data_IF_873466663216
#
_entry.id   IF_873466663216
#
_cell.length_a   1.000
_cell.length_b   1.000
_cell.length_c   1.000
_cell.angle_alpha   90.00
_cell.angle_beta   90.00
_cell.angle_gamma   90.00
#
_symmetry.space_group_name_H-M   'P 1'
#
loop_
_entity.id
_entity.type
_entity.pdbx_description
1 polymer ?
#
# COMPACT_ATOMS: atom_id res chain seq x y z
N UNK A 1 -7.05 -15.88 80.03
CA UNK A 1 -7.63 -15.34 78.70
C UNK A 1 -9.24 -16.06 78.20
N UNK A 2 -10.38 -15.23 78.33
CA UNK A 2 -11.92 -15.68 78.36
C UNK A 2 -11.91 -16.43 76.77
N UNK A 3 -12.63 -17.51 77.02
CA UNK A 3 -12.76 -18.20 75.25
C UNK A 3 -13.91 -17.14 74.69
N UNK A 4 -14.60 -16.22 75.79
CA UNK A 4 -15.68 -15.48 75.29
C UNK A 4 -14.93 -14.35 74.22
N UNK A 5 -13.83 -13.66 75.00
CA UNK A 5 -13.28 -12.80 74.01
C UNK A 5 -12.62 -12.99 72.89
N UNK A 6 -12.71 -13.77 72.66
CA UNK A 6 -12.06 -14.62 71.81
C UNK A 6 -12.60 -14.91 70.58
N UNK A 7 -13.68 -15.38 70.87
CA UNK A 7 -15.19 -15.70 69.87
C UNK A 7 -15.88 -14.06 69.39
N UNK A 8 -16.03 -13.40 70.65
CA UNK A 8 -16.58 -12.34 70.22
C UNK A 8 -15.57 -11.34 69.27
N UNK A 9 -13.94 -11.11 69.43
CA UNK A 9 -13.17 -10.73 68.23
C UNK A 9 -12.81 -11.29 67.23
N UNK A 10 -13.29 -12.72 67.15
CA UNK A 10 -13.14 -13.56 65.72
C UNK A 10 -14.79 -12.77 64.99
N UNK A 11 -15.82 -12.54 66.01
CA UNK A 11 -16.93 -12.31 64.94
C UNK A 11 -17.09 -11.05 64.65
N UNK A 12 -16.34 -9.93 65.31
CA UNK A 12 -16.12 -8.48 65.07
C UNK A 12 -15.46 -8.53 63.86
N UNK A 13 -13.95 -9.62 63.89
CA UNK A 13 -13.18 -9.71 62.71
C UNK A 13 -13.65 -9.98 61.10
N UNK A 14 -15.00 -10.43 61.41
CA UNK A 14 -15.23 -11.68 60.38
C UNK A 14 -16.56 -10.72 59.79
N UNK A 15 -16.91 -9.87 60.68
CA UNK A 15 -17.92 -8.64 60.10
C UNK A 15 -17.41 -7.49 59.55
N UNK A 16 -15.69 -7.15 59.81
CA UNK A 16 -15.42 -6.20 59.08
C UNK A 16 -14.52 -6.63 57.61
N UNK A 17 -14.53 -8.02 57.42
CA UNK A 17 -13.72 -8.50 56.28
C UNK A 17 -15.20 -8.05 55.47
N UNK A 18 -16.27 -9.12 55.74
CA UNK A 18 -17.36 -8.88 55.41
C UNK A 18 -18.43 -7.76 54.35
N UNK A 19 -17.85 -6.59 55.08
CA UNK A 19 -18.12 -5.10 55.00
C UNK A 19 -17.01 -4.71 53.76
N UNK A 20 -15.55 -5.13 54.17
CA UNK A 20 -14.51 -4.78 53.51
C UNK A 20 -15.13 -5.34 51.88
N UNK A 21 -15.19 -6.44 52.22
CA UNK A 21 -15.45 -6.87 50.62
C UNK A 21 -17.04 -6.49 49.89
N UNK A 22 -17.55 -6.37 50.59
CA UNK A 22 -18.89 -5.17 50.14
C UNK A 22 -18.37 -4.42 49.50
N UNK A 23 -17.66 -3.23 50.03
CA UNK A 23 -17.39 -2.04 49.89
C UNK A 23 -16.38 -2.24 48.54
N UNK A 24 -15.57 -3.07 48.33
CA UNK A 24 -14.73 -3.34 47.27
C UNK A 24 -15.64 -3.71 45.84
N UNK A 25 -16.70 -4.91 46.01
CA UNK A 25 -17.48 -5.15 45.43
C UNK A 25 -18.06 -4.01 44.31
N UNK A 26 -19.17 -2.88 45.44
CA UNK A 26 -19.47 -2.17 45.24
C UNK A 26 -18.81 -1.08 43.94
N UNK A 27 -17.36 -0.48 44.57
CA UNK A 27 -16.48 0.22 43.69
C UNK A 27 -16.30 -0.78 42.43
N UNK A 28 -15.83 -1.76 42.21
CA UNK A 28 -15.72 -2.68 41.18
C UNK A 28 -17.03 -2.60 40.17
N UNK A 29 -18.28 -2.66 40.54
CA UNK A 29 -19.07 -2.35 39.62
C UNK A 29 -19.75 -1.40 39.58
N UNK A 30 -19.45 -0.05 39.82
CA UNK A 30 -19.56 1.26 39.81
C UNK A 30 -18.67 1.63 38.60
N UNK A 31 -17.32 1.13 38.89
CA UNK A 31 -16.13 1.35 38.01
C UNK A 31 -16.65 0.79 36.35
N UNK A 32 -17.23 -0.85 36.45
CA UNK A 32 -17.21 -1.30 35.59
C UNK A 32 -18.37 -0.70 34.21
N UNK A 33 -19.69 0.09 34.88
CA UNK A 33 -20.41 0.57 34.22
C UNK A 33 -19.69 1.79 34.18
N UNK A 34 -19.05 2.83 34.50
CA UNK A 34 -17.73 3.72 33.47
C UNK A 34 -17.36 3.86 32.68
N UNK A 35 -16.58 2.13 32.75
CA UNK A 35 -15.81 1.97 31.46
C UNK A 35 -16.17 1.72 30.42
N UNK A 36 -17.41 1.22 30.53
CA UNK A 36 -18.30 0.72 29.63
C UNK A 36 -18.86 1.68 28.85
N UNK A 37 -19.03 2.63 29.63
CA UNK A 37 -19.72 3.93 28.93
C UNK A 37 -18.22 4.94 28.07
N UNK A 38 -17.01 5.14 28.73
CA UNK A 38 -16.19 5.59 28.02
C UNK A 38 -16.00 4.74 26.50
N UNK A 39 -15.45 3.50 26.78
CA UNK A 39 -15.99 2.20 26.02
C UNK A 39 -16.96 2.46 24.74
N UNK A 40 -17.88 3.06 25.26
CA UNK A 40 -19.06 3.35 24.16
C UNK A 40 -18.38 4.70 23.41
N UNK A 41 -18.18 5.37 23.92
CA UNK A 41 -17.92 6.73 23.59
C UNK A 41 -17.05 6.77 22.70
N UNK A 42 -15.79 6.25 22.93
CA UNK A 42 -14.77 5.51 21.87
C UNK A 42 -15.48 4.62 20.95
N UNK A 43 -15.96 3.43 20.91
CA UNK A 43 -16.23 2.95 20.29
C UNK A 43 -17.61 3.97 18.70
N UNK A 44 -18.62 4.65 19.44
CA UNK A 44 -19.08 5.68 18.86
C UNK A 44 -18.37 6.72 17.82
N UNK A 45 -17.15 7.20 18.77
CA UNK A 45 -16.26 8.13 17.84
C UNK A 45 -15.35 7.23 16.41
N UNK A 46 -15.17 6.20 17.14
CA UNK A 46 -14.47 5.37 15.76
C UNK A 46 -15.25 5.04 14.84
N UNK A 47 -16.66 4.71 15.37
CA UNK A 47 -17.46 4.26 14.14
C UNK A 47 -18.23 5.81 13.35
N UNK A 48 -18.14 7.19 13.92
CA UNK A 48 -18.23 8.17 13.05
C UNK A 48 -17.62 8.56 11.88
N UNK A 49 -16.30 8.57 12.57
CA UNK A 49 -14.97 8.76 11.99
C UNK A 49 -14.73 7.60 10.78
N UNK A 50 -14.98 6.47 10.82
CA UNK A 50 -15.50 5.48 9.84
C UNK A 50 -16.08 5.55 8.85
N UNK A 51 -17.01 6.42 9.18
CA UNK A 51 -18.74 6.73 8.52
C UNK A 51 -18.39 7.70 7.24
N UNK A 52 -17.85 8.78 8.21
CA UNK A 52 -17.39 10.25 7.77
C UNK A 52 -16.52 9.82 6.53
N UNK A 53 -15.56 8.70 6.67
CA UNK A 53 -14.35 8.11 5.67
C UNK A 53 -14.66 8.00 5.06
N UNK A 54 -16.21 6.65 4.59
CA UNK A 54 -17.21 6.28 3.91
C UNK A 54 -17.92 6.93 3.29
N UNK A 55 -18.59 7.95 3.68
CA UNK A 55 -19.21 9.20 2.95
C UNK A 55 -18.36 9.78 2.13
N UNK A 56 -17.14 10.06 2.67
CA UNK A 56 -15.86 10.89 1.38
C UNK A 56 -15.58 9.89 0.44
N UNK A 57 -15.54 9.06 0.88
CA UNK A 57 -15.16 7.64 -0.82
C UNK A 57 -16.48 7.69 -1.32
N UNK A 58 -17.62 7.58 -1.10
CA UNK A 58 -18.65 7.70 -2.02
C UNK A 58 -18.98 8.75 -2.86
N UNK A 59 -18.83 10.13 -2.17
CA UNK A 59 -18.93 11.53 -2.62
C UNK A 59 -18.03 11.46 -4.11
N UNK A 60 -16.29 10.89 -3.72
CA UNK A 60 -15.25 10.51 -4.96
C UNK A 60 -15.74 9.94 -5.92
N UNK A 61 -16.52 8.62 -5.36
CA UNK A 61 -17.03 7.33 -6.63
C UNK A 61 -18.00 8.16 -7.35
N UNK A 62 -18.76 9.26 -6.96
CA UNK A 62 -19.77 9.84 -7.95
C UNK A 62 -19.24 10.83 -8.75
N UNK A 63 -17.67 11.46 -8.24
CA UNK A 63 -17.37 12.83 -8.65
C UNK A 63 -16.72 12.38 -10.03
N UNK A 64 -15.82 11.07 -9.59
CA UNK A 64 -15.21 10.42 -10.50
C UNK A 64 -15.81 9.49 -11.85
N UNK A 65 -17.39 9.22 -11.37
CA UNK A 65 -18.55 8.68 -12.36
C UNK A 65 -18.89 9.71 -13.30
N UNK A 66 -19.40 10.61 -12.39
CA UNK A 66 -20.24 11.59 -13.52
C UNK A 66 -19.33 12.38 -14.32
N UNK A 67 -17.73 12.51 -13.77
CA UNK A 67 -16.60 12.66 -14.94
C UNK A 67 -16.32 12.28 -16.11
N UNK A 68 -16.64 10.33 -16.04
CA UNK A 68 -15.86 9.51 -16.77
C UNK A 68 -17.69 9.24 -17.71
N UNK A 69 -18.69 9.59 -16.95
CA UNK A 69 -20.08 9.69 -17.99
C UNK A 69 -20.32 10.65 -19.24
N UNK A 70 -19.63 12.35 -18.45
CA UNK A 70 -19.35 13.33 -19.08
C UNK A 70 -18.34 12.75 -20.41
N UNK A 71 -16.86 12.34 -20.05
CA UNK A 71 -16.21 11.86 -21.34
C UNK A 71 -16.69 10.64 -21.84
N UNK A 72 -17.67 10.06 -21.68
CA UNK A 72 -17.69 9.14 -22.40
C UNK A 72 -18.88 9.63 -23.37
N UNK A 73 -19.90 10.60 -23.07
CA UNK A 73 -20.92 11.15 -23.69
C UNK A 73 -20.44 11.85 -25.40
N UNK A 74 -19.22 12.75 -24.90
CA UNK A 74 -18.61 13.61 -25.44
C UNK A 74 -18.01 12.48 -26.51
N UNK A 75 -17.36 11.29 -25.85
CA UNK A 75 -17.17 10.32 -27.01
C UNK A 75 -18.18 9.52 -28.31
N UNK A 76 -19.12 9.28 -27.50
CA UNK A 76 -20.47 9.19 -28.21
C UNK A 76 -20.73 10.33 -29.09
N UNK A 77 -21.07 11.06 -28.92
CA UNK A 77 -20.87 12.54 -29.85
C UNK A 77 -20.23 12.39 -30.96
N UNK A 78 -18.71 12.58 -30.90
CA UNK A 78 -18.09 12.52 -31.79
C UNK A 78 -17.91 11.35 -32.71
N UNK A 79 -18.53 9.89 -31.87
CA UNK A 79 -18.50 8.55 -33.28
C UNK A 79 -20.05 8.73 -33.66
N UNK A 80 -21.05 9.14 -33.09
CA UNK A 80 -22.42 9.92 -34.16
C UNK A 80 -21.58 11.00 -35.20
N UNK A 81 -21.28 11.67 -35.38
CA UNK A 81 -20.89 12.72 -35.79
C UNK A 81 -19.71 11.92 -37.23
N UNK A 82 -18.99 11.25 -36.81
CA UNK A 82 -17.94 10.70 -37.80
C UNK A 82 -19.14 9.50 -38.51
N UNK A 83 -19.62 9.17 -37.68
CA UNK A 83 -20.64 7.96 -38.57
C UNK A 83 -21.91 8.80 -39.61
N UNK A 84 -22.06 10.11 -38.88
CA UNK A 84 -22.85 10.79 -39.81
C UNK A 84 -21.94 11.43 -41.43
N UNK A 85 -20.74 11.70 -41.29
CA UNK A 85 -20.09 12.28 -42.57
C UNK A 85 -19.60 10.65 -43.39
N UNK A 86 -19.23 9.86 -42.36
CA UNK A 86 -19.19 8.43 -43.41
C UNK A 86 -20.79 8.35 -44.20
N UNK A 87 -21.47 8.64 -44.12
CA UNK A 87 -22.79 8.12 -44.09
C UNK A 87 -23.06 9.33 -45.46
N UNK A 88 -23.01 10.32 -45.07
CA UNK A 88 -22.58 11.74 -46.23
C UNK A 88 -21.61 11.17 -47.69
N UNK A 89 -20.77 10.87 -47.20
CA UNK A 89 -19.85 10.32 -48.55
C UNK A 89 -20.04 9.68 -49.08
N UNK A 90 -20.90 8.30 -48.41
CA UNK A 90 -21.14 6.73 -49.21
C UNK A 90 -22.54 7.28 -50.00
N UNK A 91 -23.35 7.70 -49.29
CA UNK A 91 -24.56 8.62 -50.21
C UNK A 91 -24.86 9.45 -50.88
N UNK A 92 -23.24 10.11 -51.02
CA UNK A 92 -22.79 11.25 -52.04
C UNK A 92 -22.39 11.00 -53.26
N UNK A 93 -23.28 10.92 -54.39
CA UNK A 93 -22.65 9.56 -55.72
C UNK A 93 -21.45 10.59 -56.12
N UNK A 94 -20.31 9.82 -56.73
CA UNK A 94 -19.08 10.41 -57.21
C UNK A 94 -19.18 11.56 -57.99
N UNK A 95 -18.81 12.96 -57.52
CA UNK A 95 -18.83 13.78 -59.25
C UNK A 95 -17.81 13.03 -59.64
N UNK A 96 -18.21 12.58 -61.31
CA UNK A 96 -17.63 12.72 -62.59
C UNK A 96 -15.98 13.39 -62.01
N UNK A 97 -14.90 12.57 -61.77
CA UNK A 97 -13.66 13.47 -61.55
C UNK A 97 -12.85 13.40 -62.72
N UNK A 98 -13.43 12.95 -64.19
CA UNK A 98 -12.97 12.21 -65.19
C UNK A 98 -12.59 13.48 -66.06
N UNK A 99 -13.16 14.67 -65.40
CA UNK A 99 -13.28 16.43 -66.85
C UNK A 99 -12.16 16.85 -66.76
N UNK A 100 -11.61 17.03 -65.55
CA UNK A 100 -10.46 18.41 -65.20
C UNK A 100 -9.19 18.09 -64.33
N UNK A 101 -8.31 17.86 -65.26
CA UNK A 101 -6.92 17.69 -64.67
C UNK A 101 -5.88 17.99 -65.90
N UNK A 102 -5.44 18.79 -66.65
CA UNK A 102 -4.16 18.82 -67.28
C UNK A 102 -2.93 18.59 -66.77
N UNK A 103 -2.26 17.93 -66.79
CA UNK A 103 -0.85 17.75 -66.41
C UNK A 103 -0.17 19.61 -65.61
N UNK A 104 -0.07 19.11 -64.26
CA UNK A 104 1.27 19.62 -63.53
C UNK A 104 2.60 18.10 -62.59
N UNK A 105 3.24 17.99 -64.04
CA UNK A 105 4.83 18.67 -64.05
C UNK A 105 5.38 18.88 -62.69
N UNK A 106 5.78 17.34 -62.53
CA UNK A 106 7.57 17.33 -62.10
C UNK A 106 7.99 18.39 -61.76
N UNK A 107 7.75 18.91 -60.06
CA UNK A 107 9.11 20.09 -59.57
C UNK A 107 8.60 20.13 -57.89
N UNK A 108 9.04 19.46 -57.31
CA UNK A 108 10.21 19.69 -56.60
C UNK A 108 10.75 18.77 -55.48
N UNK A 109 11.58 17.92 -55.80
CA UNK A 109 12.70 16.95 -54.84
C UNK A 109 13.57 17.44 -54.67
N UNK A 110 14.14 18.72 -53.41
CA UNK A 110 15.46 18.79 -52.77
C UNK A 110 15.63 17.60 -52.06
N UNK A 111 16.72 16.66 -52.82
CA UNK A 111 17.64 15.99 -51.35
C UNK A 111 18.60 16.94 -50.84
N UNK A 112 18.73 17.14 -49.44
CA UNK A 112 19.47 17.98 -49.09
C UNK A 112 19.84 17.02 -47.95
N UNK A 113 20.88 15.99 -47.86
CA UNK A 113 21.38 15.83 -47.00
C UNK A 113 22.89 16.31 -46.51
N UNK A 114 22.64 17.13 -45.69
CA UNK A 114 23.69 17.46 -44.56
C UNK A 114 23.67 17.64 -42.80
N UNK A 115 24.27 17.77 -42.08
CA UNK A 115 24.20 18.03 -40.63
C UNK A 115 23.35 17.59 -40.24
N UNK A 116 23.07 16.38 -39.05
CA UNK A 116 23.25 16.35 -37.23
C UNK A 116 24.36 16.55 -36.69
N UNK A 117 23.89 17.08 -35.32
CA UNK A 117 23.29 17.75 -34.51
C UNK A 117 23.24 18.95 -33.69
N UNK A 118 21.89 19.91 -33.22
CA UNK A 118 21.90 20.19 -32.12
C UNK A 118 20.59 20.24 -31.11
N UNK A 119 20.92 20.03 -30.02
CA UNK A 119 19.52 20.12 -29.18
C UNK A 119 18.42 18.64 -29.07
N UNK A 120 19.03 17.77 -27.97
CA UNK A 120 18.36 16.80 -26.92
C UNK A 120 16.99 17.93 -27.05
N UNK A 121 16.02 17.93 -27.03
CA UNK A 121 14.24 18.23 -27.05
C UNK A 121 13.77 17.24 -26.11
N UNK A 122 14.10 17.74 -24.78
CA UNK A 122 12.66 17.30 -23.86
C UNK A 122 11.91 16.32 -24.54
N UNK A 123 11.50 15.08 -23.70
CA UNK A 123 10.48 14.36 -24.32
C UNK A 123 10.70 13.33 -23.93
N UNK A 124 11.77 12.31 -23.14
CA UNK A 124 12.04 11.03 -22.66
C UNK A 124 12.93 11.11 -21.24
N UNK A 125 12.37 11.44 -20.68
CA UNK A 125 13.34 11.53 -19.30
C UNK A 125 12.75 10.03 -18.73
N UNK A 126 13.61 8.96 -19.68
CA UNK A 126 13.07 7.50 -18.79
C UNK A 126 13.18 7.65 -17.47
N UNK A 127 12.58 7.30 -16.23
CA UNK A 127 12.81 7.70 -14.85
C UNK A 127 13.79 6.28 -14.97
N UNK A 128 14.85 7.19 -14.40
CA UNK A 128 15.73 6.03 -13.99
C UNK A 128 15.68 5.09 -13.07
N UNK A 129 16.06 3.76 -13.01
CA UNK A 129 15.96 2.65 -11.95
C UNK A 129 16.25 3.80 -10.99
N UNK A 130 17.63 4.36 -10.81
CA UNK A 130 17.81 5.50 -9.77
C UNK A 130 16.97 6.23 -9.26
N UNK A 131 16.50 6.67 -10.35
CA UNK A 131 15.24 7.62 -9.52
C UNK A 131 13.92 6.44 -9.39
N UNK A 132 13.66 5.56 -9.26
CA UNK A 132 12.49 4.88 -8.34
C UNK A 132 13.59 4.54 -7.25
N UNK A 133 14.19 3.69 -7.11
CA UNK A 133 14.96 3.40 -6.10
C UNK A 133 15.07 4.48 -4.99
N UNK A 134 15.01 5.85 -5.34
CA UNK A 134 14.94 6.79 -4.58
C UNK A 134 13.36 7.28 -3.68
N UNK A 135 12.51 6.82 -4.89
CA UNK A 135 11.15 7.19 -4.64
C UNK A 135 10.88 5.90 -3.65
N UNK A 136 11.32 4.91 -3.51
CA UNK A 136 10.77 3.76 -2.95
C UNK A 136 11.71 3.85 -1.23
N UNK A 137 12.50 4.40 -1.51
CA UNK A 137 13.75 4.83 0.24
C UNK A 137 12.93 5.86 0.70
N UNK A 138 12.15 6.75 -0.15
CA UNK A 138 11.57 7.74 0.59
C UNK A 138 10.00 7.55 0.97
N UNK A 139 9.30 6.61 0.68
CA UNK A 139 8.46 5.90 0.74
C UNK A 139 8.55 5.03 2.12
N UNK A 140 9.46 4.18 2.04
CA UNK A 140 9.79 2.93 3.40
C UNK A 140 10.20 4.11 4.27
N UNK A 141 11.20 5.27 4.29
CA UNK A 141 11.25 6.30 5.30
C UNK A 141 9.98 6.79 5.95
N UNK A 142 8.74 6.91 5.30
CA UNK A 142 7.90 8.00 5.44
C UNK A 142 6.63 7.15 6.19
N UNK A 143 6.92 5.48 5.52
CA UNK A 143 6.16 4.14 6.53
C UNK A 143 6.60 4.06 8.02
N UNK A 144 7.98 4.08 7.95
CA UNK A 144 8.44 3.69 9.67
C UNK A 144 8.89 5.13 10.29
N UNK A 145 8.80 6.05 9.41
CA UNK A 145 7.89 7.35 10.53
C UNK A 145 6.48 7.15 10.92
N UNK A 146 5.52 6.93 10.21
CA UNK A 146 4.40 6.74 10.75
C UNK A 146 4.69 5.18 11.46
N UNK A 147 5.06 3.99 11.48
CA UNK A 147 4.90 2.98 12.53
C UNK A 147 5.77 3.13 13.55
N UNK A 148 6.28 4.56 14.08
CA UNK A 148 6.80 4.82 15.12
C UNK A 148 8.39 3.98 15.46
N UNK A 149 9.19 3.80 14.21
CA UNK A 149 10.52 2.95 14.34
C UNK A 149 11.49 3.99 14.21
N UNK A 150 12.67 3.80 15.59
CA UNK A 150 13.24 4.20 15.35
C UNK A 150 14.62 4.90 14.45
N UNK A 151 14.34 5.85 13.98
CA UNK A 151 15.52 5.91 12.78
C UNK A 151 17.12 5.85 13.43
N UNK A 152 17.59 4.75 12.29
CA UNK A 152 19.19 4.34 12.28
C UNK A 152 20.06 5.18 11.97
N UNK A 153 20.86 5.83 13.11
CA UNK A 153 21.49 6.72 13.10
C UNK A 153 22.73 6.49 12.14
N UNK A 154 23.28 7.15 10.82
CA UNK A 154 24.48 6.56 10.16
C UNK A 154 25.50 5.92 10.97
N UNK A 155 25.99 5.00 11.27
CA UNK A 155 27.26 4.50 11.42
C UNK A 155 28.43 5.48 10.62
N UNK A 156 29.70 5.53 11.44
CA UNK A 156 31.00 6.23 10.39
C UNK A 156 31.10 5.13 9.47
N UNK A 157 31.25 5.26 8.04
CA UNK A 157 31.85 4.61 6.76
C UNK A 157 32.93 3.46 7.56
N UNK A 158 33.06 2.23 7.92
CA UNK A 158 34.08 1.53 7.66
C UNK A 158 34.39 1.39 6.25
N UNK A 159 35.82 1.68 5.56
CA UNK A 159 36.10 1.85 4.20
C UNK A 159 35.76 -0.12 3.96
N UNK A 160 35.63 -0.19 2.10
CA UNK A 160 35.43 -1.83 1.72
C UNK A 160 36.91 -2.54 1.74
N UNK A 161 36.98 -3.39 2.54
CA UNK A 161 37.87 -4.49 2.10
C UNK A 161 37.17 -5.50 1.22
N UNK A 162 38.15 -5.52 -0.17
CA UNK A 162 37.69 -5.92 -1.23
C UNK A 162 37.86 -8.00 -0.96
N UNK A 163 36.50 -8.08 -1.08
CA UNK A 163 35.93 -9.67 -1.24
C UNK A 163 36.00 -10.24 -2.46
N UNK A 164 36.98 -11.41 -2.20
CA UNK A 164 37.21 -12.26 -3.47
C UNK A 164 36.42 -13.03 -4.10
N UNK A 165 36.13 -13.48 -5.33
CA UNK A 165 34.59 -14.22 -5.64
C UNK A 165 34.45 -15.42 -5.45
N UNK A 166 34.52 -16.21 -4.20
CA UNK A 166 34.32 -17.42 -4.39
C UNK A 166 32.77 -17.95 -3.87
N UNK A 167 32.79 -16.86 -3.41
CA UNK A 167 31.06 -17.02 -2.22
C UNK A 167 30.08 -17.38 -2.94
N UNK A 168 29.87 -16.86 -4.07
CA UNK A 168 28.92 -17.09 -4.70
C UNK A 168 28.22 -18.07 -5.09
N UNK A 169 28.94 -19.67 -5.57
CA UNK A 169 28.57 -21.03 -5.90
C UNK A 169 28.36 -21.74 -4.61
N UNK A 170 27.74 -21.10 -3.21
CA UNK A 170 27.00 -22.13 -2.13
C UNK A 170 25.66 -22.06 -1.98
N UNK A 171 25.47 -21.15 -2.82
CA UNK A 171 23.77 -19.88 -2.29
C UNK A 171 23.17 -21.01 -3.24
N UNK A 172 23.17 -21.30 -4.65
CA UNK A 172 21.96 -22.11 -5.46
C UNK A 172 21.59 -23.31 -4.90
N UNK A 173 22.56 -24.23 -4.11
CA UNK A 173 22.53 -25.55 -4.05
C UNK A 173 21.06 -26.09 -2.97
N UNK A 174 20.88 -24.85 -2.42
CA UNK A 174 19.42 -25.36 -1.05
C UNK A 174 18.79 -24.97 -1.64
N UNK A 175 18.41 -24.24 -2.82
CA UNK A 175 16.91 -23.99 -3.02
C UNK A 175 16.28 -24.66 -3.98
N UNK A 176 16.57 -25.68 -4.67
CA UNK A 176 15.63 -26.84 -5.04
C UNK A 176 15.64 -28.37 -4.49
N UNK A 177 15.64 -28.26 -3.49
CA UNK A 177 15.63 -29.56 -2.60
C UNK A 177 14.12 -29.64 -2.39
N UNK A 178 12.75 -30.07 -2.76
CA UNK A 178 11.96 -30.00 -2.55
C UNK A 178 11.61 -30.80 -0.57
N UNK A 179 10.36 -30.75 -0.24
CA UNK A 179 10.51 -30.73 1.77
C UNK A 179 10.32 -32.55 1.30
N UNK A 180 11.72 -32.99 1.78
CA UNK A 180 12.00 -34.35 1.66
C UNK A 180 12.04 -34.32 3.38
N UNK A 181 10.95 -34.72 4.14
CA UNK A 181 11.43 -35.77 5.45
C UNK A 181 12.75 -34.87 6.74
N UNK A 182 12.15 -33.80 7.32
CA UNK A 182 13.76 -33.53 8.26
C UNK A 182 14.11 -35.10 9.09
N UNK A 183 15.29 -35.32 9.17
CA UNK A 183 15.84 -36.22 10.06
C UNK A 183 15.63 -36.04 11.59
N UNK A 184 14.66 -36.67 12.18
CA UNK A 184 14.86 -36.73 13.92
C UNK A 184 15.91 -36.61 14.54
N UNK A 185 15.83 -35.56 15.92
CA UNK A 185 17.12 -35.36 16.75
C UNK A 185 17.03 -36.50 17.67
N UNK A 186 18.21 -37.37 17.39
CA UNK A 186 18.04 -38.48 18.58
C UNK A 186 19.41 -39.55 17.94
N UNK A 187 20.45 -38.99 18.03
CA UNK A 187 21.24 -40.39 18.73
C UNK A 187 22.86 -39.93 19.17
N UNK A 188 23.57 -39.64 20.05
CA UNK A 188 24.64 -38.91 19.87
C UNK A 188 25.62 -40.38 20.19
N UNK A 189 26.51 -40.72 19.23
CA UNK A 189 27.15 -42.24 19.36
C UNK A 189 28.59 -41.79 19.65
N UNK A 190 29.43 -40.94 21.04
CA UNK A 190 30.57 -40.61 21.24
C UNK A 190 31.21 -42.09 22.02
N UNK A 191 31.25 -42.93 21.38
CA UNK A 191 32.31 -44.11 21.70
C UNK A 191 33.34 -43.76 21.30
N UNK A 192 34.22 -44.01 22.60
CA UNK A 192 35.79 -43.44 22.11
C UNK A 192 37.06 -45.07 21.30
N UNK A 193 37.81 -44.63 20.23
CA UNK A 193 38.60 -45.18 19.38
C UNK A 193 39.96 -44.49 20.44
N UNK A 194 40.66 -45.52 21.48
CA UNK A 194 41.76 -45.90 21.56
C UNK A 194 42.27 -45.35 22.68
#
# INVERSE_FOLDING_TARGET
MSIVALAMNGFLAVLLIAALIFGWRLERRLKALRDSHEGFAKAVADLDQAAARAEQGLADLRAATDEAAETLAVRIERAQALAAQLEERVNRPAPNRSQDAPARESAQRPARASEAPPAASAGERRLSAADFERLLEREDRAERAVRGEPIPRPAPRSSPIPETPRSRARIDDDLFEGPGESPRPGSNPRAPRR
#
